data_IF_683834033869
#
_entry.id   IF_683834033869
#
_cell.length_a   1.000
_cell.length_b   1.000
_cell.length_c   1.000
_cell.angle_alpha   90.00
_cell.angle_beta   90.00
_cell.angle_gamma   90.00
#
_symmetry.space_group_name_H-M   'P 1'
#
loop_
_entity.id
_entity.type
_entity.pdbx_description
1 polymer ?
#
# COMPACT_ATOMS: atom_id res chain seq x y z
N UNK A 1 24.14 25.89 27.86
CA UNK A 1 23.16 25.86 28.47
C UNK A 1 22.51 24.47 27.84
N UNK A 2 22.46 23.33 28.39
CA UNK A 2 21.77 22.07 28.20
C UNK A 2 20.64 22.10 27.99
N UNK A 3 19.72 22.80 26.84
CA UNK A 3 18.45 21.98 26.52
C UNK A 3 18.06 20.29 26.57
N UNK A 4 17.68 20.18 28.56
CA UNK A 4 17.32 19.06 28.68
C UNK A 4 15.96 18.50 27.56
N UNK A 5 15.99 17.54 27.02
CA UNK A 5 15.10 16.78 26.99
C UNK A 5 14.13 16.40 27.60
N UNK A 6 12.53 17.32 27.10
CA UNK A 6 11.22 17.36 27.65
C UNK A 6 11.26 15.62 28.42
N UNK A 7 10.50 15.97 29.61
CA UNK A 7 10.18 14.64 30.13
C UNK A 7 9.11 13.97 29.31
N UNK A 8 9.36 11.97 29.37
CA UNK A 8 8.11 11.86 28.19
C UNK A 8 6.87 11.97 28.63
N UNK A 9 5.94 11.92 27.50
CA UNK A 9 4.43 12.51 27.87
C UNK A 9 3.94 11.26 28.48
N UNK A 10 3.21 11.06 29.30
CA UNK A 10 2.43 9.62 29.71
C UNK A 10 0.78 9.63 28.88
N UNK A 11 0.44 9.15 28.05
CA UNK A 11 -0.72 8.87 27.17
C UNK A 11 -1.79 8.15 27.59
N UNK A 12 -2.84 8.97 28.31
CA UNK A 12 -4.16 8.28 28.62
C UNK A 12 -4.77 7.36 28.18
N UNK A 13 -5.21 6.15 28.50
CA UNK A 13 -5.80 5.00 27.19
C UNK A 13 -7.01 5.38 27.09
N UNK A 14 -7.61 6.39 27.12
CA UNK A 14 -8.98 7.26 26.31
C UNK A 14 -8.29 8.04 25.06
N UNK A 15 -7.09 7.99 25.01
CA UNK A 15 -6.30 8.95 24.40
C UNK A 15 -5.60 8.22 23.24
N UNK A 16 -5.92 6.63 23.04
CA UNK A 16 -5.18 6.09 22.43
C UNK A 16 -6.34 5.67 21.46
N UNK A 17 -5.58 5.52 19.87
CA UNK A 17 -6.50 4.57 19.03
C UNK A 17 -6.58 3.35 19.30
N UNK A 18 -8.15 2.80 19.06
CA UNK A 18 -7.93 1.30 19.71
C UNK A 18 -7.68 0.57 18.08
N UNK A 19 -6.98 1.07 16.81
CA UNK A 19 -6.21 0.23 16.17
C UNK A 19 -5.17 0.46 16.19
N UNK A 20 -4.12 1.65 16.07
CA UNK A 20 -3.04 1.41 16.18
C UNK A 20 -2.05 1.34 17.37
N UNK A 21 -3.22 1.85 18.27
CA UNK A 21 -2.63 1.99 19.78
C UNK A 21 -1.57 2.83 20.49
N UNK A 22 -1.53 3.79 19.03
CA UNK A 22 -0.51 5.62 19.20
C UNK A 22 -1.46 6.27 19.64
N UNK A 23 -1.34 7.43 20.47
CA UNK A 23 -2.08 8.62 20.55
C UNK A 23 -2.55 9.01 19.07
N UNK A 24 -4.41 9.24 19.12
CA UNK A 24 -4.90 9.58 18.38
C UNK A 24 -4.93 11.03 17.70
N UNK A 25 -4.20 10.62 15.91
CA UNK A 25 -3.88 11.78 15.41
C UNK A 25 -4.88 12.10 14.06
N UNK A 26 -5.27 13.18 14.10
CA UNK A 26 -6.30 13.62 13.40
C UNK A 26 -7.80 12.82 13.48
N UNK A 27 -7.90 12.53 14.53
CA UNK A 27 -9.28 11.76 15.10
C UNK A 27 -10.47 12.06 14.33
N UNK A 28 -11.20 11.08 14.08
CA UNK A 28 -12.39 11.02 13.38
C UNK A 28 -13.10 10.35 14.07
N UNK A 29 -14.69 10.62 14.25
CA UNK A 29 -15.95 10.16 15.22
C UNK A 29 -17.15 10.00 13.94
N UNK A 30 -16.82 8.55 14.38
CA UNK A 30 -18.12 7.94 13.63
C UNK A 30 -19.36 8.09 13.78
N UNK A 31 -20.02 7.34 12.90
CA UNK A 31 -21.67 7.70 13.06
C UNK A 31 -22.08 6.85 14.44
N UNK A 32 -21.46 5.82 14.87
CA UNK A 32 -21.64 4.89 15.90
C UNK A 32 -20.68 5.15 17.22
N UNK A 33 -20.52 6.54 16.73
CA UNK A 33 -19.64 7.36 17.92
C UNK A 33 -18.22 6.32 18.85
N UNK A 34 -17.64 5.63 17.82
CA UNK A 34 -16.27 5.72 17.80
C UNK A 34 -15.27 6.49 17.22
N UNK A 35 -14.48 6.32 18.41
CA UNK A 35 -13.10 7.47 17.96
C UNK A 35 -11.98 6.81 17.85
N UNK A 36 -11.14 6.71 16.45
CA UNK A 36 -9.96 6.42 15.90
C UNK A 36 -9.43 7.26 15.06
N UNK A 37 -7.77 7.31 14.72
CA UNK A 37 -6.80 8.06 13.99
C UNK A 37 -8.03 8.46 12.67
N UNK A 38 -7.71 9.50 11.40
CA UNK A 38 -8.47 9.37 10.24
C UNK A 38 -7.29 8.39 9.25
N UNK A 39 -6.08 8.66 9.38
CA UNK A 39 -5.43 7.79 8.56
C UNK A 39 -5.91 6.11 8.87
N UNK A 40 -6.05 5.40 10.03
CA UNK A 40 -6.69 4.17 10.33
C UNK A 40 -8.08 3.71 10.06
N UNK A 41 -9.34 5.21 10.04
CA UNK A 41 -10.07 4.96 9.02
C UNK A 41 -10.16 4.76 7.84
N UNK A 42 -9.08 5.56 7.20
CA UNK A 42 -9.08 5.56 5.88
C UNK A 42 -8.52 3.69 5.30
N UNK A 43 -7.45 3.27 5.79
CA UNK A 43 -7.07 1.85 5.64
C UNK A 43 -8.02 1.13 5.95
N UNK A 44 -8.42 0.82 6.63
CA UNK A 44 -9.74 -0.09 7.50
C UNK A 44 -11.00 0.04 6.12
N UNK A 45 -11.80 1.41 5.61
CA UNK A 45 -12.39 1.61 4.58
C UNK A 45 -11.64 0.83 3.33
N UNK A 46 -10.92 1.37 2.65
CA UNK A 46 -10.38 0.77 1.91
C UNK A 46 -9.84 -0.81 1.97
N UNK A 47 -9.56 -1.31 2.83
CA UNK A 47 -9.57 -2.63 2.92
C UNK A 47 -11.01 -3.41 3.34
N UNK A 48 -11.63 -2.78 3.81
CA UNK A 48 -13.28 -3.32 4.11
C UNK A 48 -14.28 -3.35 2.84
N UNK A 49 -12.97 -2.42 1.67
CA UNK A 49 -14.07 -2.02 0.84
C UNK A 49 -13.58 -3.35 -0.64
N UNK A 50 -12.73 -3.93 -0.08
CA UNK A 50 -12.59 -5.32 -1.42
C UNK A 50 -13.59 -6.33 -0.85
N UNK A 51 -14.37 -6.47 0.31
CA UNK A 51 -15.27 -7.75 1.05
C UNK A 51 -16.70 -7.17 0.30
N UNK A 52 -17.01 -5.90 0.26
CA UNK A 52 -18.50 -5.93 0.02
C UNK A 52 -18.81 -4.21 -0.34
N UNK A 53 -18.98 -3.80 -0.98
CA UNK A 53 -19.00 -1.98 -0.72
C UNK A 53 -20.43 -1.65 -1.64
N UNK A 54 -21.37 -1.32 -1.40
CA UNK A 54 -22.30 -0.27 -1.48
C UNK A 54 -21.58 1.52 -2.00
N UNK A 55 -21.90 1.64 -2.82
CA UNK A 55 -21.21 2.58 -3.00
C UNK A 55 -21.03 4.13 -2.53
N UNK A 56 -19.99 4.39 -2.00
CA UNK A 56 -19.45 5.72 -1.46
C UNK A 56 -19.59 6.77 -2.42
N UNK A 57 -20.48 7.56 -2.35
CA UNK A 57 -21.20 8.54 -2.84
C UNK A 57 -20.73 9.92 -3.33
N UNK A 58 -19.54 10.04 -3.18
CA UNK A 58 -18.61 11.04 -3.88
C UNK A 58 -17.23 10.30 -4.73
N UNK A 59 -17.90 10.75 -6.14
CA UNK A 59 -17.19 10.34 -7.46
C UNK A 59 -15.75 11.06 -7.22
N UNK A 60 -14.86 10.51 -6.55
CA UNK A 60 -13.55 11.22 -7.32
C UNK A 60 -13.58 10.67 -8.77
N UNK A 61 -13.85 11.15 -9.77
CA UNK A 61 -13.86 10.97 -11.03
C UNK A 61 -12.42 10.11 -11.46
N UNK A 62 -12.69 8.98 -11.81
CA UNK A 62 -11.69 7.81 -11.85
C UNK A 62 -10.64 8.71 -13.25
N UNK A 63 -10.73 9.86 -13.41
CA UNK A 63 -9.76 10.73 -14.50
C UNK A 63 -8.81 11.15 -13.40
N UNK A 64 -8.94 11.88 -12.52
CA UNK A 64 -8.36 12.94 -11.27
C UNK A 64 -8.11 11.89 -10.10
N UNK A 65 -6.63 11.71 -10.66
CA UNK A 65 -5.51 11.16 -9.48
C UNK A 65 -5.55 12.66 -9.01
N UNK A 66 -5.26 12.95 -8.06
CA UNK A 66 -4.87 13.72 -6.71
C UNK A 66 -4.62 12.95 -5.80
N UNK A 67 -2.82 12.92 -5.39
CA UNK A 67 -1.60 13.02 -5.16
C UNK A 67 -1.86 13.40 -3.32
N UNK A 68 -2.35 14.40 -3.64
CA UNK A 68 -2.43 15.16 -2.09
C UNK A 68 -4.09 14.86 -1.73
N UNK A 69 -4.95 14.10 -1.87
CA UNK A 69 -6.55 13.66 -1.84
C UNK A 69 -6.01 13.04 -0.54
N UNK A 70 -6.31 13.77 0.86
CA UNK A 70 -6.69 13.40 2.17
C UNK A 70 -8.08 12.43 2.05
N UNK A 71 -7.46 10.80 2.33
CA UNK A 71 -8.99 9.67 2.69
C UNK A 71 -9.51 10.52 3.90
N UNK A 72 -9.32 11.05 5.04
CA UNK A 72 -9.83 11.35 5.94
C UNK A 72 -11.05 12.00 5.79
N UNK A 73 -11.52 12.71 4.88
CA UNK A 73 -12.55 13.28 4.24
C UNK A 73 -13.59 12.32 3.78
N UNK A 74 -14.75 12.34 4.34
CA UNK A 74 -16.31 11.42 4.08
C UNK A 74 -15.60 9.91 3.77
N UNK A 75 -15.37 9.53 4.74
CA UNK A 75 -15.03 7.98 4.93
C UNK A 75 -16.26 7.33 5.26
N UNK A 76 -16.94 6.23 4.20
CA UNK A 76 -18.09 5.21 3.86
C UNK A 76 -17.56 4.20 4.23
N UNK A 77 -17.56 3.26 5.26
CA UNK A 77 -17.50 2.09 5.79
C UNK A 77 -18.10 1.16 6.82
N UNK A 78 -17.70 -0.06 6.97
CA UNK A 78 -17.95 -0.43 7.92
C UNK A 78 -16.88 -0.30 9.40
N UNK A 79 -17.36 -0.13 11.15
CA UNK A 79 -16.83 0.18 11.54
C UNK A 79 -15.93 -0.39 12.25
N UNK A 80 -14.62 -0.09 12.10
CA UNK A 80 -13.49 -1.24 12.53
C UNK A 80 -13.76 -1.53 14.21
N UNK A 81 -14.90 -1.44 14.92
CA UNK A 81 -15.05 -1.50 16.23
C UNK A 81 -15.94 -2.34 16.67
N UNK A 82 -17.07 -1.63 15.91
CA UNK A 82 -18.60 -2.42 15.95
C UNK A 82 -18.77 -3.31 14.48
N UNK A 83 -18.41 -2.66 13.40
CA UNK A 83 -18.63 -3.46 12.06
C UNK A 83 -20.10 -2.90 11.45
N UNK A 84 -20.66 -1.55 12.26
CA UNK A 84 -21.81 -0.94 11.82
C UNK A 84 -21.64 -0.10 10.90
N UNK A 85 -22.14 0.12 9.45
CA UNK A 85 -22.20 0.46 8.59
C UNK A 85 -21.98 2.47 8.71
N UNK A 86 -20.83 2.73 8.48
CA UNK A 86 -20.96 4.08 9.34
C UNK A 86 -20.21 5.41 8.38
N UNK A 87 -20.49 6.66 8.37
CA UNK A 87 -19.62 7.70 7.65
C UNK A 87 -18.76 8.17 9.25
N UNK A 88 -17.51 8.62 8.52
CA UNK A 88 -16.75 9.16 9.89
C UNK A 88 -16.62 10.52 9.33
N UNK A 89 -16.39 11.43 10.43
CA UNK A 89 -16.22 12.93 10.38
C UNK A 89 -15.18 13.31 11.39
N UNK A 90 -14.26 14.45 10.64
CA UNK A 90 -12.74 14.66 11.56
C UNK A 90 -13.83 15.51 13.03
N UNK A 91 -12.76 15.18 13.78
CA UNK A 91 -13.07 15.35 15.56
C UNK A 91 -12.27 16.71 15.82
N UNK A 92 -12.00 18.10 15.27
CA UNK A 92 -10.95 19.14 15.12
C UNK A 92 -10.95 19.95 16.84
N UNK A 93 -12.08 19.37 17.54
CA UNK A 93 -11.97 19.71 19.24
C UNK A 93 -11.34 18.90 19.53
N UNK A 94 -11.06 17.31 19.49
CA UNK A 94 -10.46 16.40 20.19
C UNK A 94 -9.44 16.67 19.69
N UNK A 95 -8.89 16.52 18.46
CA UNK A 95 -7.42 16.85 17.68
C UNK A 95 -6.80 18.21 18.32
N UNK A 96 -7.41 19.22 18.49
CA UNK A 96 -6.99 20.45 19.39
C UNK A 96 -6.60 19.91 20.59
N UNK A 97 -7.52 19.66 21.14
CA UNK A 97 -7.28 19.16 23.17
C UNK A 97 -6.12 18.37 23.19
N UNK A 98 -5.83 17.10 22.60
CA UNK A 98 -4.57 16.02 21.97
C UNK A 98 -3.37 17.12 21.89
N UNK A 99 -3.22 17.75 20.90
CA UNK A 99 -2.03 18.51 20.32
C UNK A 99 -1.79 19.37 22.08
N UNK A 100 -3.27 19.66 22.77
CA UNK A 100 -2.29 20.97 23.82
C UNK A 100 -1.66 20.20 24.68
N UNK A 101 -2.56 19.02 25.11
CA UNK A 101 -2.32 18.03 25.99
C UNK A 101 -0.69 17.19 26.10
N UNK A 102 -0.79 17.02 24.57
CA UNK A 102 0.66 16.11 24.33
C UNK A 102 1.11 16.64 23.28
N UNK A 103 1.76 18.08 23.52
CA UNK A 103 2.27 18.60 22.20
C UNK A 103 3.53 17.74 21.76
N UNK A 104 4.50 17.38 21.96
CA UNK A 104 5.70 16.49 21.86
C UNK A 104 5.60 15.20 20.53
N UNK A 105 4.21 14.10 21.53
CA UNK A 105 3.70 13.38 20.98
C UNK A 105 3.30 13.41 19.69
N UNK A 106 2.04 14.44 19.58
CA UNK A 106 1.24 15.04 18.53
C UNK A 106 2.32 15.31 17.44
N UNK A 107 3.44 15.87 17.49
CA UNK A 107 4.02 16.58 16.57
C UNK A 107 5.26 15.54 16.32
N UNK A 108 5.45 14.29 16.74
CA UNK A 108 5.57 13.13 16.43
C UNK A 108 5.00 12.90 15.21
N UNK A 109 3.83 12.13 16.10
CA UNK A 109 3.06 11.58 15.16
C UNK A 109 2.04 12.30 13.61
N UNK A 110 2.54 13.66 13.57
CA UNK A 110 2.65 14.43 12.62
C UNK A 110 3.34 14.09 11.63
N UNK A 111 4.92 14.12 11.71
CA UNK A 111 5.62 13.71 11.13
C UNK A 111 5.54 12.45 10.80
N UNK A 112 5.85 11.13 11.37
CA UNK A 112 4.97 9.98 11.35
C UNK A 112 4.33 10.24 9.43
N UNK A 113 3.13 10.46 10.06
CA UNK A 113 1.69 10.73 8.61
C UNK A 113 2.43 11.57 7.04
N UNK A 114 2.92 12.23 7.60
CA UNK A 114 3.50 13.33 6.52
C UNK A 114 4.73 12.63 5.92
N UNK A 115 5.43 11.23 6.13
CA UNK A 115 6.02 10.61 6.28
C UNK A 115 5.49 9.31 5.48
N UNK A 116 4.40 8.89 5.69
CA UNK A 116 3.36 7.74 5.16
C UNK A 116 2.91 8.47 3.84
N UNK A 117 2.24 9.54 3.80
CA UNK A 117 1.84 10.40 2.67
C UNK A 117 2.87 10.46 1.60
N UNK A 118 3.80 10.45 2.05
CA UNK A 118 5.27 11.04 1.15
C UNK A 118 5.69 12.09 1.08
N UNK A 119 4.97 13.09 1.96
CA UNK A 119 5.23 14.70 1.83
C UNK A 119 6.38 14.64 2.76
N UNK A 120 6.95 14.01 3.47
CA UNK A 120 8.52 13.94 3.96
C UNK A 120 9.23 12.70 4.09
N UNK A 121 10.32 12.84 3.74
CA UNK A 121 11.16 11.43 4.01
C UNK A 121 11.24 11.30 5.51
N UNK A 122 10.65 9.86 5.84
CA UNK A 122 11.48 9.58 7.00
C UNK A 122 12.96 9.33 7.21
N UNK A 123 12.71 8.62 8.49
CA UNK A 123 14.38 7.93 8.98
C UNK A 123 14.47 6.91 8.03
N UNK A 124 16.00 7.04 7.83
CA UNK A 124 16.81 5.39 6.69
C UNK A 124 16.61 6.16 5.25
N UNK A 125 15.58 7.49 5.06
CA UNK A 125 15.44 8.19 3.72
C UNK A 125 14.27 7.43 3.13
N UNK A 126 13.34 6.60 4.02
CA UNK A 126 11.97 5.78 3.74
C UNK A 126 10.90 7.21 3.43
N UNK A 127 10.33 7.33 1.99
CA UNK A 127 9.33 7.81 1.51
C UNK A 127 8.10 7.22 1.47
N UNK A 128 6.80 7.59 1.54
CA UNK A 128 5.78 7.14 1.91
C UNK A 128 4.96 7.35 0.41
N UNK A 129 4.61 6.18 -0.51
CA UNK A 129 3.61 5.94 -1.49
C UNK A 129 2.51 6.01 -1.85
N UNK A 130 1.67 6.72 -2.27
CA UNK A 130 0.05 6.24 -2.46
C UNK A 130 0.01 5.63 -3.64
N UNK A 131 -0.65 4.34 -4.08
CA UNK A 131 -0.59 4.10 -5.46
C UNK A 131 -2.14 3.93 -5.41
N UNK A 132 -2.87 3.84 -6.47
CA UNK A 132 -4.30 3.54 -6.89
C UNK A 132 -4.03 2.44 -7.91
N UNK A 133 -4.98 1.33 -7.38
CA UNK A 133 -5.34 0.67 -8.63
C UNK A 133 -7.05 0.25 -9.18
N UNK A 134 -7.46 0.04 -10.63
CA UNK A 134 -8.03 -0.55 -10.90
C UNK A 134 -8.42 -0.26 -12.24
N UNK A 135 -10.06 -0.30 -11.95
CA UNK A 135 -10.22 -0.03 -13.56
C UNK A 135 -11.96 1.10 -14.00
N UNK A 136 -12.00 1.64 -15.17
CA UNK A 136 -13.00 1.90 -15.86
C UNK A 136 -13.88 1.40 -16.59
N UNK A 137 -15.36 1.43 -16.51
CA UNK A 137 -15.96 0.72 -17.33
C UNK A 137 -17.06 1.47 -17.66
N UNK A 138 -17.25 0.81 -19.25
CA UNK A 138 -18.41 1.37 -19.96
C UNK A 138 -19.46 0.47 -20.35
N UNK A 139 -20.58 0.30 -20.69
CA UNK A 139 -20.66 -1.09 -21.36
C UNK A 139 -20.97 0.05 -23.38
N UNK A 140 -20.54 -1.07 -23.85
CA UNK A 140 -21.01 -0.68 -25.67
C UNK A 140 -22.07 -1.39 -26.32
N UNK A 141 -23.11 -0.42 -26.28
CA UNK A 141 -24.38 -0.55 -27.09
C UNK A 141 -23.90 -0.61 -28.43
N UNK A 142 -23.43 -2.02 -28.87
CA UNK A 142 -23.92 -2.33 -30.74
C UNK A 142 -23.23 -3.78 -31.13
N UNK A 143 -23.99 -4.20 -32.13
CA UNK A 143 -24.15 -5.87 -32.55
C UNK A 143 -24.21 -7.11 -30.92
N UNK A 144 -24.83 -7.95 -31.04
CA UNK A 144 -25.02 -8.80 -29.97
C UNK A 144 -23.71 -10.14 -29.68
N UNK A 145 -22.81 -9.25 -29.59
CA UNK A 145 -21.02 -9.89 -29.35
C UNK A 145 -20.92 -9.90 -27.94
N UNK A 146 -19.92 -10.84 -27.15
CA UNK A 146 -20.24 -11.22 -25.95
C UNK A 146 -19.39 -10.01 -25.42
N UNK A 147 -18.41 -9.50 -26.37
CA UNK A 147 -17.32 -8.39 -25.68
C UNK A 147 -18.11 -6.82 -25.64
N UNK A 148 -19.07 -7.23 -24.75
CA UNK A 148 -20.04 -5.59 -24.16
C UNK A 148 -19.23 -4.45 -23.34
N UNK A 149 -18.35 -5.53 -22.87
CA UNK A 149 -17.69 -4.61 -21.59
C UNK A 149 -16.62 -3.82 -21.65
N UNK A 150 -16.40 -2.65 -22.49
CA UNK A 150 -15.21 -1.54 -22.20
C UNK A 150 -14.64 -1.13 -21.34
N UNK A 151 -13.52 -1.84 -21.01
CA UNK A 151 -12.43 -1.30 -19.77
C UNK A 151 -11.33 -0.78 -19.71
N UNK A 152 -11.11 -0.27 -18.52
CA UNK A 152 -9.70 0.56 -19.06
C UNK A 152 -8.95 0.34 -17.31
N UNK A 153 -8.21 -0.70 -17.73
CA UNK A 153 -7.16 -0.83 -15.70
C UNK A 153 -6.84 0.16 -15.58
N UNK A 154 -5.70 0.83 -14.70
CA UNK A 154 -5.15 1.71 -14.66
C UNK A 154 -4.29 1.31 -13.22
N UNK A 155 -3.01 1.89 -13.50
CA UNK A 155 -2.31 1.99 -12.13
C UNK A 155 -1.84 3.66 -12.24
N UNK A 156 -1.99 4.22 -10.78
CA UNK A 156 -2.05 5.32 -10.32
C UNK A 156 -0.85 5.54 -9.34
N UNK A 157 0.08 6.46 -8.72
CA UNK A 157 1.21 6.44 -7.98
C UNK A 157 1.26 8.56 -7.87
N UNK A 158 1.79 8.39 -6.16
CA UNK A 158 2.24 9.65 -5.99
C UNK A 158 3.48 10.53 -6.73
N UNK A 159 4.16 9.35 -6.98
CA UNK A 159 5.70 10.01 -6.80
C UNK A 159 5.33 8.48 -8.88
N UNK A 160 5.32 9.18 -9.59
CA UNK A 160 5.36 8.24 -11.27
C UNK A 160 6.40 8.88 -11.62
N UNK A 161 7.33 9.73 -11.12
CA UNK A 161 8.53 10.09 -11.44
C UNK A 161 9.39 9.00 -11.18
N UNK A 162 9.36 7.90 -10.20
CA UNK A 162 10.29 7.03 -9.57
C UNK A 162 9.65 5.60 -10.58
N UNK A 163 9.00 5.91 -10.75
CA UNK A 163 8.44 4.50 -11.65
C UNK A 163 9.25 4.56 -13.12
N UNK A 164 10.02 3.71 -13.64
CA UNK A 164 10.61 2.79 -14.09
C UNK A 164 9.75 1.81 -15.83
N UNK A 165 8.83 0.77 -15.16
CA UNK A 165 7.59 0.44 -15.78
C UNK A 165 6.65 0.05 -15.19
N UNK A 166 5.32 -0.25 -15.51
CA UNK A 166 4.41 -1.38 -14.90
C UNK A 166 3.89 -2.72 -15.46
N UNK A 167 4.15 -3.83 -15.51
CA UNK A 167 4.09 -4.85 -16.02
C UNK A 167 2.70 -5.29 -15.65
N UNK A 168 1.84 -5.60 -16.64
CA UNK A 168 0.81 -5.94 -16.60
C UNK A 168 0.36 -7.27 -17.21
N UNK A 169 0.15 -8.54 -16.26
CA UNK A 169 -0.39 -9.50 -16.52
C UNK A 169 -1.63 -9.69 -16.62
N UNK A 170 -2.71 -9.73 -17.96
CA UNK A 170 -4.07 -10.28 -17.98
C UNK A 170 -4.45 -11.42 -18.79
N UNK A 171 -5.61 -12.08 -18.69
CA UNK A 171 -5.84 -13.19 -18.99
C UNK A 171 -5.15 -14.01 -20.44
N UNK A 172 -4.88 -14.98 -20.46
CA UNK A 172 -3.95 -15.11 -21.04
C UNK A 172 -5.37 -15.43 -22.71
N UNK A 173 -6.62 -15.09 -22.98
CA UNK A 173 -7.49 -14.46 -23.84
C UNK A 173 -7.65 -13.15 -24.45
N UNK A 174 -6.59 -12.82 -24.17
CA UNK A 174 -6.12 -11.32 -24.20
C UNK A 174 -4.56 -11.43 -25.12
N UNK A 175 -4.88 -10.40 -25.98
CA UNK A 175 -3.52 -10.66 -26.78
C UNK A 175 -3.08 -9.53 -27.58
N UNK A 176 -2.01 -8.76 -26.86
CA UNK A 176 -0.82 -9.32 -26.21
C UNK A 176 -1.35 -9.57 -24.44
N UNK A 177 -1.26 -10.85 -23.86
CA UNK A 177 -1.42 -11.22 -22.77
C UNK A 177 -0.96 -10.68 -22.08
N UNK A 178 0.47 -9.78 -21.91
CA UNK A 178 1.74 -9.23 -21.30
C UNK A 178 1.45 -8.10 -21.93
N UNK A 179 1.70 -6.94 -20.76
CA UNK A 179 1.97 -5.59 -21.35
C UNK A 179 3.19 -4.72 -20.60
N UNK A 180 4.29 -4.03 -21.18
CA UNK A 180 5.39 -3.17 -20.18
C UNK A 180 4.23 -1.67 -20.61
N UNK A 181 4.00 -1.20 -19.33
CA UNK A 181 3.81 0.11 -19.71
C UNK A 181 5.29 1.17 -18.96
N UNK A 182 5.72 2.10 -19.89
CA UNK A 182 7.09 2.98 -19.28
C UNK A 182 6.32 4.51 -19.03
N UNK A 183 5.26 4.76 -19.41
CA UNK A 183 4.51 5.88 -19.24
C UNK A 183 3.57 6.55 -18.07
N UNK A 184 3.15 6.87 -17.58
CA UNK A 184 2.37 7.21 -16.68
C UNK A 184 0.77 7.80 -17.72
N UNK A 185 -0.21 7.40 -18.37
CA UNK A 185 -0.60 6.78 -16.70
C UNK A 185 -1.09 5.32 -15.77
N UNK A 186 -0.26 4.77 -16.83
CA UNK A 186 -0.09 3.23 -16.47
C UNK A 186 -1.44 2.55 -16.76
N UNK A 187 -2.37 2.87 -18.18
CA UNK A 187 -3.30 2.70 -18.25
C UNK A 187 -3.25 1.38 -19.62
N UNK A 188 -4.32 0.19 -19.25
CA UNK A 188 -4.80 -0.51 -21.01
C UNK A 188 -5.94 -0.78 -20.84
N UNK A 189 -6.68 -0.33 -21.75
CA UNK A 189 -7.88 -0.71 -22.40
C UNK A 189 -8.38 -1.68 -23.25
N UNK A 190 -9.60 -2.32 -22.89
CA UNK A 190 -9.35 -3.44 -23.28
C UNK A 190 -11.58 -4.07 -23.76
N UNK A 191 -11.58 -5.13 -24.56
CA UNK A 191 -12.92 -4.95 -24.46
C UNK A 191 -13.14 -6.57 -24.33
N UNK A 192 -14.14 -6.68 -23.07
CA UNK A 192 -14.28 -7.94 -22.32
C UNK A 192 -15.61 -8.77 -22.43
N UNK A 193 -15.99 -9.76 -21.89
CA UNK A 193 -16.65 -10.27 -21.94
C UNK A 193 -17.09 -11.39 -20.43
N UNK A 194 -16.48 -10.83 -19.42
CA UNK A 194 -16.71 -11.19 -17.88
C UNK A 194 -15.11 -10.52 -16.77
N UNK A 195 -15.60 -11.36 -15.65
CA UNK A 195 -14.40 -10.56 -14.86
C UNK A 195 -13.01 -11.17 -15.41
N UNK A 196 -12.73 -10.63 -14.78
CA UNK A 196 -10.79 -10.92 -14.93
C UNK A 196 -9.84 -10.66 -14.03
N UNK A 197 -8.84 -11.20 -13.35
CA UNK A 197 -7.90 -10.97 -12.01
C UNK A 197 -7.02 -10.29 -13.16
N UNK A 198 -6.69 -8.88 -12.74
CA UNK A 198 -5.57 -8.57 -13.58
C UNK A 198 -4.42 -8.70 -12.29
N UNK A 199 -3.04 -8.87 -12.77
CA UNK A 199 -1.97 -8.87 -12.12
C UNK A 199 -0.70 -8.07 -12.52
N UNK A 200 -0.35 -6.87 -11.51
CA UNK A 200 0.62 -6.09 -11.95
C UNK A 200 1.59 -5.64 -10.94
N UNK A 201 3.07 -5.39 -11.65
CA UNK A 201 3.94 -5.35 -11.79
C UNK A 201 4.84 -4.14 -11.26
N UNK A 202 4.64 -3.36 -10.46
CA UNK A 202 5.55 -1.96 -10.83
C UNK A 202 6.87 -2.15 -10.41
N UNK A 203 7.72 -1.77 -11.06
CA UNK A 203 9.51 -1.33 -11.14
C UNK A 203 9.54 0.13 -11.14
N UNK A 204 10.43 -0.25 -10.66
CA UNK A 204 11.23 1.56 -10.24
C UNK A 204 12.24 1.57 -10.26
N UNK A 205 12.94 3.03 -10.81
CA UNK A 205 14.31 3.34 -11.59
C UNK A 205 14.96 3.21 -10.32
N UNK A 206 15.79 2.74 -10.79
CA UNK A 206 17.93 3.16 -9.71
C UNK A 206 17.61 4.45 -9.55
N UNK A 207 17.82 4.76 -8.14
CA UNK A 207 18.42 3.97 -7.15
C UNK A 207 17.37 3.55 -6.01
N UNK A 208 15.67 3.81 -6.56
CA UNK A 208 14.78 3.31 -5.82
C UNK A 208 14.47 2.29 -5.68
N UNK A 209 14.29 1.60 -4.35
CA UNK A 209 13.54 -0.05 -3.64
C UNK A 209 12.57 0.09 -2.68
N UNK A 210 11.53 -0.76 -3.10
CA UNK A 210 10.47 -0.98 -2.18
C UNK A 210 10.75 -1.67 -1.08
N UNK A 211 10.38 -0.97 0.59
CA UNK A 211 11.04 -1.05 1.82
C UNK A 211 9.28 -2.12 1.98
N UNK A 212 10.01 -3.51 2.80
CA UNK A 212 9.01 -4.78 3.16
C UNK A 212 9.23 -4.55 4.50
N UNK A 213 8.40 -5.00 5.23
CA UNK A 213 8.81 -5.55 6.58
C UNK A 213 9.19 -6.70 6.59
N UNK A 214 10.43 -6.94 6.95
CA UNK A 214 11.39 -7.99 7.34
C UNK A 214 12.20 -8.40 6.07
N UNK A 215 12.76 -7.96 5.35
CA UNK A 215 14.71 -8.42 4.83
C UNK A 215 14.99 -7.60 3.82
N UNK A 216 15.66 -7.86 3.77
CA UNK A 216 17.18 -6.88 2.90
C UNK A 216 17.31 -7.33 1.87
N UNK A 217 16.28 -8.07 1.01
CA UNK A 217 16.22 -8.07 -0.87
C UNK A 217 15.79 -6.90 -1.27
N UNK A 218 16.38 -6.69 -2.21
CA UNK A 218 16.31 -5.55 -3.65
C UNK A 218 15.15 -6.49 -4.09
N UNK A 219 13.65 -6.03 -4.08
CA UNK A 219 12.89 -7.03 -4.84
C UNK A 219 12.59 -6.28 -6.08
N UNK A 220 12.52 -6.82 -7.28
CA UNK A 220 12.60 -6.03 -8.30
C UNK A 220 11.48 -5.55 -8.55
N UNK A 221 10.08 -5.68 -7.79
CA UNK A 221 8.70 -4.81 -8.04
C UNK A 221 8.02 -4.88 -6.60
N UNK A 222 7.09 -3.65 -6.50
CA UNK A 222 6.06 -4.04 -6.05
C UNK A 222 4.61 -4.57 -7.00
N UNK A 223 4.01 -6.36 -6.55
CA UNK A 223 3.32 -6.66 -7.23
C UNK A 223 1.49 -6.68 -6.39
N UNK A 224 0.64 -6.15 -7.08
CA UNK A 224 -0.72 -5.92 -7.21
C UNK A 224 -1.50 -6.47 -8.13
N UNK A 225 -2.88 -6.72 -7.19
CA UNK A 225 -3.72 -7.85 -7.77
C UNK A 225 -4.89 -7.06 -8.20
N UNK A 226 -6.01 -7.18 -8.97
CA UNK A 226 -7.58 -6.60 -8.81
C UNK A 226 -8.17 -7.12 -10.17
N UNK A 227 -9.36 -7.99 -9.25
CA UNK A 227 -10.19 -8.14 -10.03
C UNK A 227 -11.02 -7.02 -10.62
N UNK A 228 -11.02 -7.03 -11.90
CA UNK A 228 -11.71 -6.50 -12.78
C UNK A 228 -13.52 -6.08 -12.35
N UNK A 229 -14.25 -4.87 -11.90
CA UNK A 229 -15.78 -4.66 -11.63
C UNK A 229 -15.94 -3.83 -12.85
N UNK A 230 -17.27 -4.30 -13.08
CA UNK A 230 -18.30 -4.06 -14.27
C UNK A 230 -19.44 -3.18 -13.57
N UNK A 231 -19.57 -2.97 -12.48
CA UNK A 231 -20.75 -2.10 -11.78
C UNK A 231 -20.56 -0.92 -11.93
N UNK A 232 -21.56 -0.17 -12.59
CA UNK A 232 -21.00 0.99 -12.85
C UNK A 232 -20.25 2.00 -13.82
N UNK A 233 -19.64 2.35 -13.30
CA UNK A 233 -18.21 2.82 -14.31
C UNK A 233 -16.96 2.41 -13.70
N UNK A 234 -17.04 0.85 -13.14
CA UNK A 234 -16.19 0.22 -12.69
C UNK A 234 -15.68 1.11 -11.10
N UNK A 235 -14.35 0.30 -10.59
CA UNK A 235 -13.78 0.00 -9.38
C UNK A 235 -12.46 0.76 -9.29
N UNK A 236 -12.00 1.02 -8.05
CA UNK A 236 -10.94 1.27 -7.64
C UNK A 236 -10.19 1.05 -5.99
N UNK A 237 -9.26 0.45 -5.91
CA UNK A 237 -8.85 0.82 -4.48
C UNK A 237 -7.35 1.21 -3.78
N UNK A 238 -7.19 1.48 -3.01
CA UNK A 238 -5.77 2.19 -2.55
C UNK A 238 -4.56 1.45 -1.71
N UNK A 239 -3.43 1.23 -2.06
CA UNK A 239 -2.54 0.66 -1.50
C UNK A 239 -1.26 1.91 -1.34
N UNK A 240 -0.75 1.63 0.68
CA UNK A 240 0.33 2.72 1.28
C UNK A 240 1.27 1.47 0.81
N UNK A 241 2.45 1.88 0.28
CA UNK A 241 3.80 1.06 0.03
C UNK A 241 4.86 2.31 0.37
N UNK A 242 6.36 2.13 0.67
CA UNK A 242 7.10 2.29 1.42
C UNK A 242 8.69 2.41 0.52
N UNK A 243 9.14 3.24 0.21
CA UNK A 243 10.12 3.35 -1.01
C UNK A 243 11.54 4.12 -0.36
N UNK A 244 12.32 3.60 -0.58
CA UNK A 244 13.62 4.45 -0.02
C UNK A 244 14.90 4.26 -1.49
N UNK A 245 15.49 4.85 -1.19
CA UNK A 245 17.07 4.92 -2.27
C UNK A 245 17.75 3.95 -1.65
N UNK A 246 18.07 2.68 -2.23
CA UNK A 246 19.13 1.79 -2.23
C UNK A 246 20.59 2.46 -2.36
N UNK A 247 21.55 2.56 -1.34
CA UNK A 247 22.82 3.12 -1.83
C UNK A 247 23.31 1.75 -2.22
N UNK A 248 24.50 1.64 -3.25
CA UNK A 248 25.34 0.67 -3.82
C UNK A 248 26.03 0.67 -2.79
N UNK A 249 25.81 -0.42 -1.99
CA UNK A 249 26.77 -1.16 -1.49
C UNK A 249 28.02 -1.58 -1.94
N UNK A 250 29.29 -0.69 -2.17
CA UNK A 250 30.59 -1.28 -2.80
C UNK A 250 30.68 -2.59 -2.34
N UNK A 251 30.72 -3.22 -3.74
CA UNK A 251 30.71 -4.64 -3.66
C UNK A 251 31.86 -5.71 -2.78
N UNK A 252 30.97 -6.02 -1.35
CA UNK A 252 31.89 -7.10 -0.60
C UNK A 252 32.37 -8.29 -1.76
N UNK A 253 33.22 -8.48 -2.11
CA UNK A 253 33.95 -8.83 -3.22
C UNK A 253 33.28 -10.51 -3.19
N UNK A 254 32.84 -11.08 -4.77
CA UNK A 254 32.98 -12.24 -4.94
C UNK A 254 34.68 -13.18 -4.57
N UNK A 255 34.23 -13.63 -3.20
CA UNK A 255 35.24 -14.56 -3.15
C UNK A 255 35.11 -15.69 -4.31
N UNK A 256 36.11 -15.76 -5.36
CA UNK A 256 36.61 -16.78 -5.86
C UNK A 256 36.55 -17.91 -5.01
N UNK A 257 36.05 -19.09 -4.64
CA UNK A 257 36.30 -20.29 -4.19
C UNK A 257 37.12 -21.28 -5.45
N UNK A 258 37.92 -20.67 -5.64
CA UNK A 258 39.01 -21.92 -6.73
C UNK A 258 38.49 -23.90 -7.07
N UNK A 259 38.61 -23.88 -8.03
CA UNK A 259 38.02 -25.72 -8.34
C UNK A 259 40.00 -25.61 -8.27
N UNK A 260 39.92 -26.23 -7.38
CA UNK A 260 41.14 -27.25 -7.40
C UNK A 260 42.00 -28.35 -6.66
N UNK A 261 41.65 -29.84 -7.17
CA UNK A 261 42.15 -30.37 -6.55
C UNK A 261 41.78 -31.17 -4.99
N UNK A 262 41.76 -32.41 -5.60
CA UNK A 262 42.16 -33.79 -5.33
C UNK A 262 42.63 -34.43 -3.50
N UNK A 263 42.14 -35.13 -2.73
CA UNK A 263 42.55 -36.14 -2.12
C UNK A 263 41.24 -36.73 -0.97
N UNK A 264 40.83 -38.28 -2.10
CA UNK A 264 41.07 -39.33 -1.23
C UNK A 264 39.83 -39.50 0.26
N UNK A 265 39.38 -39.98 0.22
CA UNK A 265 38.77 -41.02 1.49
C UNK A 265 39.53 -41.88 1.85
N UNK A 266 39.67 -42.10 3.58
CA UNK A 266 39.29 -43.40 3.98
C UNK A 266 37.77 -43.36 4.87
N UNK A 267 37.29 -44.58 4.96
CA UNK A 267 36.58 -45.52 5.40
C UNK A 267 37.10 -45.32 7.17
N UNK A 268 36.15 -44.86 8.16
CA UNK A 268 36.33 -45.51 9.32
C UNK A 268 34.95 -45.67 10.20
N UNK A 269 34.04 -47.04 10.31
CA UNK A 269 33.30 -47.82 10.99
C UNK A 269 34.28 -48.27 12.27
N UNK A 270 33.60 -47.96 13.45
CA UNK A 270 33.44 -48.64 14.15
C UNK A 270 32.06 -49.38 14.65
N UNK A 271 32.23 -50.76 14.96
CA UNK A 271 31.00 -51.80 15.03
C UNK A 271 31.17 -51.96 16.88
N UNK A 272 29.96 -51.88 17.39
CA UNK A 272 29.71 -53.29 18.18
C UNK A 272 30.73 -53.00 19.93
N UNK A 273 30.17 -53.15 21.11
CA UNK A 273 29.15 -53.95 21.69
C UNK A 273 28.04 -53.58 22.63
N UNK A 274 27.11 -54.32 22.76
CA UNK A 274 26.15 -54.98 23.16
C UNK A 274 25.88 -54.39 24.95
N UNK A 275 24.47 -54.49 25.43
CA UNK A 275 23.92 -55.58 26.10
C UNK A 275 22.58 -55.48 25.90
N UNK A 276 22.21 -56.78 25.75
CA UNK A 276 21.51 -58.23 26.63
C UNK A 276 19.76 -57.53 26.40
#
# INVERSE_FOLDING_TARGET
MAEGTPPPETIAHDDLCPVCHLLLFAPVKTTCAHILCGSCMAQWADASSTSNISHSSLDLDLSHFDPSYDPTYDLEANCPMCRTRTTASPDNALARQLEQQYPNTYEERRKEEEVERGQRVGEGGVEGVMILIGNRHRLVRGEETANKHDWTFFVRTSRPDIVEEVRVNLHPTFRPPRLVLRQPPFEVRRLGWGYFTIEAQIVLKEPYGWVKDGGERRHEGLELTWTLDFEGRGRQGRVRAKVRKVEETAGEGEGELDEGQDRRSPVNWPHLDRDE
#
